data_IF_605806015590
#
_entry.id   IF_605806015590
#
_cell.length_a   1.000
_cell.length_b   1.000
_cell.length_c   1.000
_cell.angle_alpha   90.00
_cell.angle_beta   90.00
_cell.angle_gamma   90.00
#
_symmetry.space_group_name_H-M   'P 1'
#
loop_
_entity.id
_entity.type
_entity.pdbx_description
1 polymer ?
#
# COMPACT_ATOMS: atom_id res chain seq x y z
N UNK A 1 25.02 0.67 -10.42
CA UNK A 1 23.69 0.43 -10.44
C UNK A 1 23.04 0.60 -8.96
N UNK A 2 21.98 1.80 -8.71
CA UNK A 2 21.47 2.12 -7.06
C UNK A 2 20.80 0.95 -7.26
N UNK A 3 20.92 0.42 -5.51
CA UNK A 3 19.76 -0.38 -4.92
C UNK A 3 18.45 0.16 -4.78
N UNK A 4 17.97 -0.62 -4.36
CA UNK A 4 16.18 0.14 -3.92
C UNK A 4 16.53 0.79 -3.35
N UNK A 5 17.23 -0.13 -1.71
CA UNK A 5 17.67 1.04 -0.66
C UNK A 5 18.13 2.78 -1.23
N UNK A 6 19.30 2.50 -1.99
CA UNK A 6 19.50 3.90 -2.67
C UNK A 6 18.45 4.75 -3.20
N UNK A 7 18.14 4.23 -3.74
CA UNK A 7 16.48 4.85 -4.25
C UNK A 7 15.52 4.83 -3.27
N UNK A 8 15.36 4.56 -2.13
CA UNK A 8 14.24 4.76 -1.26
C UNK A 8 15.01 6.23 -0.56
N UNK A 9 16.31 5.91 0.02
CA UNK A 9 16.72 7.19 0.54
C UNK A 9 16.84 8.69 -0.30
N UNK A 10 17.50 8.26 -1.78
CA UNK A 10 16.86 9.09 -2.46
C UNK A 10 15.68 9.98 -2.38
N UNK A 11 14.82 9.13 -2.60
CA UNK A 11 13.16 9.76 -2.85
C UNK A 11 12.93 10.28 -1.42
N UNK A 12 12.96 9.41 -0.01
CA UNK A 12 13.21 10.04 0.66
C UNK A 12 13.66 11.53 1.34
N UNK A 13 15.15 11.83 1.00
CA UNK A 13 15.64 13.06 1.05
C UNK A 13 14.94 14.13 0.22
N UNK A 14 14.22 13.64 -1.06
CA UNK A 14 13.45 14.75 -2.08
C UNK A 14 12.52 15.42 -1.03
N UNK A 15 11.82 14.00 -0.79
CA UNK A 15 10.48 14.60 0.14
C UNK A 15 10.85 15.76 1.13
N UNK A 16 11.48 15.28 1.97
CA UNK A 16 11.96 16.02 2.67
C UNK A 16 12.65 17.48 2.43
N UNK A 17 13.18 17.60 1.63
CA UNK A 17 13.25 19.20 0.84
C UNK A 17 12.17 19.35 0.52
N UNK A 18 11.07 19.41 0.00
CA UNK A 18 10.01 19.82 -0.28
C UNK A 18 9.04 20.01 0.39
N UNK A 19 9.07 19.53 1.73
CA UNK A 19 8.28 19.74 2.76
C UNK A 19 8.89 20.82 3.65
N UNK A 20 10.23 20.66 3.94
CA UNK A 20 10.87 22.19 4.22
C UNK A 20 10.21 23.00 3.20
N UNK A 21 10.80 23.51 2.20
CA UNK A 21 10.40 24.34 1.07
C UNK A 21 8.86 24.88 1.05
N UNK A 22 7.68 23.86 1.42
CA UNK A 22 6.82 24.33 1.58
C UNK A 22 5.99 24.78 3.04
N UNK A 23 7.25 24.49 4.02
CA UNK A 23 6.73 24.96 5.38
C UNK A 23 6.01 24.20 6.11
N UNK A 24 5.90 23.24 5.57
CA UNK A 24 5.24 22.11 6.53
C UNK A 24 5.71 21.01 7.30
N UNK A 25 4.67 20.19 8.11
CA UNK A 25 5.45 19.55 9.10
C UNK A 25 5.89 18.09 8.83
N UNK A 26 7.14 17.80 9.55
CA UNK A 26 8.25 16.94 8.49
C UNK A 26 7.76 15.49 8.39
N UNK A 27 6.16 14.80 8.92
CA UNK A 27 5.70 13.99 8.97
C UNK A 27 4.40 14.15 8.30
N UNK A 28 4.16 15.33 7.71
CA UNK A 28 3.30 15.51 6.67
C UNK A 28 2.72 15.00 5.61
N UNK A 29 3.92 14.16 4.59
CA UNK A 29 3.78 13.25 3.52
C UNK A 29 4.43 11.97 4.26
N UNK A 30 3.74 11.04 3.37
CA UNK A 30 4.04 9.41 3.43
C UNK A 30 4.52 8.98 2.48
N UNK A 31 5.81 7.98 2.14
CA UNK A 31 6.15 7.20 1.26
C UNK A 31 5.53 6.17 0.96
N UNK A 32 4.44 5.51 0.01
CA UNK A 32 3.90 4.88 -0.53
C UNK A 32 4.58 3.89 -1.54
N UNK A 33 5.44 2.93 -1.51
CA UNK A 33 5.63 2.06 -2.40
C UNK A 33 4.84 1.60 -3.49
N UNK A 34 5.14 1.67 -5.10
CA UNK A 34 3.78 1.30 -5.57
C UNK A 34 4.87 0.09 -6.20
N UNK A 35 4.47 -1.27 -5.63
CA UNK A 35 4.93 -2.46 -6.27
C UNK A 35 4.45 -3.24 -6.78
N UNK A 36 3.35 -3.11 -7.56
CA UNK A 36 3.05 -3.54 -8.86
C UNK A 36 3.69 -3.82 -9.92
N UNK A 37 3.88 -5.30 -10.52
CA UNK A 37 5.15 -6.01 -11.56
C UNK A 37 6.13 -6.27 -10.87
N UNK A 38 6.58 -5.81 -9.57
CA UNK A 38 7.64 -6.76 -8.83
C UNK A 38 7.66 -7.80 -8.02
N UNK A 39 8.59 -8.50 -8.11
CA UNK A 39 8.56 -9.69 -7.26
C UNK A 39 8.41 -9.34 -5.21
N UNK A 40 7.78 -10.31 -5.01
CA UNK A 40 7.93 -10.51 -3.41
C UNK A 40 9.50 -9.94 -2.83
N UNK A 41 10.42 -10.37 -2.98
CA UNK A 41 12.11 -10.30 -3.07
C UNK A 41 12.31 -8.74 -2.84
N UNK A 42 11.62 -7.84 -3.75
CA UNK A 42 11.95 -6.92 -3.75
C UNK A 42 11.26 -5.96 -2.60
N UNK A 43 9.69 -6.31 -2.42
CA UNK A 43 9.32 -5.56 -0.96
C UNK A 43 9.72 -6.27 -0.34
N UNK A 44 10.33 -7.00 0.08
CA UNK A 44 11.48 -7.61 1.14
C UNK A 44 12.59 -6.87 1.21
N UNK A 45 13.26 -6.65 0.21
CA UNK A 45 14.37 -5.35 0.30
C UNK A 45 14.05 -3.97 0.53
N UNK A 46 12.69 -3.51 0.07
CA UNK A 46 12.37 -2.48 0.54
C UNK A 46 11.80 -2.06 1.69
N UNK A 47 10.97 -3.16 2.20
CA UNK A 47 10.73 -3.53 3.81
C UNK A 47 12.42 -3.34 4.74
N UNK A 48 13.53 -4.12 4.34
CA UNK A 48 14.60 -3.83 5.12
C UNK A 48 15.44 -2.70 4.97
N UNK A 49 14.72 -1.95 3.71
CA UNK A 49 15.25 -0.46 3.76
C UNK A 49 14.39 0.64 4.62
N UNK A 50 13.17 0.18 5.00
CA UNK A 50 12.83 0.96 6.30
C UNK A 50 11.49 1.11 5.77
N UNK A 51 10.67 0.46 4.46
CA UNK A 51 9.76 0.85 3.75
C UNK A 51 8.51 0.17 4.65
N UNK A 52 7.15 0.79 4.90
CA UNK A 52 6.23 -0.10 5.48
C UNK A 52 4.98 -0.14 4.69
N UNK A 53 4.64 0.79 3.81
CA UNK A 53 3.33 0.80 2.90
C UNK A 53 3.83 1.04 1.34
N UNK A 54 2.61 -0.45 0.68
CA UNK A 54 2.85 -0.92 -0.34
C UNK A 54 1.79 -0.74 -0.73
N UNK A 55 1.70 -0.62 -2.45
CA UNK A 55 0.63 -0.20 -3.07
C UNK A 55 0.44 -0.61 -3.92
N UNK A 56 -0.65 -1.87 -4.10
CA UNK A 56 -1.13 -2.97 -5.44
C UNK A 56 -2.59 -2.47 -6.64
N UNK A 57 -1.87 -2.57 -7.61
CA UNK A 57 -3.14 -2.15 -8.58
C UNK A 57 -3.85 -3.41 -8.82
N UNK A 58 -2.99 -4.95 -8.78
CA UNK A 58 -4.04 -6.16 -9.47
C UNK A 58 -4.51 -7.21 -8.07
N UNK A 59 -5.10 -7.73 -7.66
CA UNK A 59 -5.94 -8.04 -6.45
C UNK A 59 -5.03 -9.80 -6.57
N UNK A 60 -5.01 -10.01 -7.54
CA UNK A 60 -4.61 -11.50 -7.96
C UNK A 60 -2.87 -11.50 -7.76
N UNK A 61 -1.50 -10.40 -8.06
CA UNK A 61 -0.82 -10.25 -7.89
C UNK A 61 -0.30 -10.23 -6.43
N UNK A 62 -1.14 -8.90 -5.99
CA UNK A 62 -1.33 -8.80 -4.12
C UNK A 62 -1.21 -9.65 -3.24
N UNK A 63 -2.29 -10.83 -3.73
CA UNK A 63 -2.74 -12.07 -2.45
C UNK A 63 -1.30 -13.08 -2.74
N UNK A 64 -0.82 -13.05 -3.86
CA UNK A 64 0.37 -13.78 -4.22
C UNK A 64 1.42 -13.49 -3.12
N UNK A 65 1.87 -12.13 -3.35
CA UNK A 65 2.53 -11.39 -2.36
C UNK A 65 2.58 -11.45 -1.27
N UNK A 66 1.55 -11.47 -0.60
CA UNK A 66 0.64 -10.97 1.07
C UNK A 66 1.31 -12.46 1.39
N UNK A 67 0.64 -14.07 0.67
CA UNK A 67 1.02 -15.01 1.30
C UNK A 67 2.73 -15.40 1.48
N UNK A 68 3.39 -14.44 0.51
CA UNK A 68 4.69 -14.44 0.50
C UNK A 68 5.69 -13.76 1.56
N UNK A 69 4.87 -12.51 1.86
CA UNK A 69 5.36 -11.82 2.89
C UNK A 69 4.62 -11.68 4.03
N UNK A 70 4.02 -13.18 4.51
CA UNK A 70 2.57 -12.80 5.46
C UNK A 70 3.87 -12.80 6.70
N UNK A 71 5.23 -13.23 6.64
CA UNK A 71 6.10 -13.21 7.74
C UNK A 71 6.57 -11.43 8.43
N UNK A 72 6.01 -10.58 7.29
CA UNK A 72 6.25 -9.06 7.11
C UNK A 72 5.01 -8.27 8.07
N UNK A 73 5.23 -7.59 9.04
CA UNK A 73 4.16 -6.72 8.93
C UNK A 73 3.97 -5.35 8.21
N UNK A 74 3.39 -5.69 6.58
CA UNK A 74 3.33 -5.06 5.63
C UNK A 74 2.06 -4.10 6.24
N UNK A 75 2.30 -2.87 5.44
CA UNK A 75 0.80 -1.74 5.39
C UNK A 75 0.25 -1.80 3.94
N UNK A 76 -0.65 -2.41 3.52
CA UNK A 76 -1.38 -3.39 2.14
C UNK A 76 -1.99 -1.94 1.76
N UNK A 77 -1.91 -1.38 0.74
CA UNK A 77 -2.71 -0.58 -0.03
C UNK A 77 -3.45 -0.93 -1.56
N UNK A 78 -4.76 -1.23 -1.51
CA UNK A 78 -5.26 -1.11 -3.33
C UNK A 78 -5.25 0.06 -3.75
N UNK A 79 -4.85 0.40 -5.16
CA UNK A 79 -4.64 1.74 -5.61
C UNK A 79 -5.48 1.21 -6.34
N UNK A 80 -5.52 0.36 -7.25
CA UNK A 80 -6.28 -0.36 -8.52
C UNK A 80 -7.57 0.19 -8.69
N UNK A 81 -7.96 0.30 -10.15
CA UNK A 81 -9.62 0.54 -10.45
C UNK A 81 -10.15 -1.28 -9.91
N UNK A 82 -11.16 -0.94 -8.93
CA UNK A 82 -12.39 -1.91 -8.07
C UNK A 82 -13.18 -2.61 -9.27
N UNK A 83 -13.29 -3.83 -9.47
CA UNK A 83 -14.44 -4.29 -9.75
C UNK A 83 -15.58 -5.25 -8.54
N UNK A 84 -16.69 -4.77 -9.03
CA UNK A 84 -17.76 -4.89 -7.95
C UNK A 84 -17.26 -6.30 -6.94
N UNK A 85 -16.78 -7.49 -7.98
CA UNK A 85 -17.10 -8.89 -7.57
C UNK A 85 -15.71 -9.46 -7.11
N UNK A 86 -14.81 -8.11 -6.80
CA UNK A 86 -13.32 -8.09 -6.36
C UNK A 86 -13.35 -7.47 -5.05
N UNK A 87 -14.39 -6.99 -4.52
CA UNK A 87 -14.51 -6.38 -3.22
C UNK A 87 -14.17 -7.42 -1.81
N UNK A 88 -15.06 -8.14 -2.20
CA UNK A 88 -14.88 -8.60 -0.99
C UNK A 88 -13.16 -9.45 -0.23
N UNK A 89 -12.29 -9.95 -1.66
CA UNK A 89 -11.13 -10.36 -0.69
C UNK A 89 -10.48 -9.28 -0.79
N UNK A 90 -10.87 -7.84 -1.62
CA UNK A 90 -10.06 -6.64 -1.13
C UNK A 90 -10.25 -6.29 0.59
N UNK A 91 -11.76 -6.49 1.00
CA UNK A 91 -11.97 -6.25 2.68
C UNK A 91 -11.20 -7.50 3.14
N UNK A 92 -11.04 -7.93 2.91
CA UNK A 92 -10.20 -9.02 3.98
C UNK A 92 -8.60 -8.98 3.84
N UNK A 93 -8.13 -8.40 2.96
CA UNK A 93 -6.60 -8.68 2.75
C UNK A 93 -6.12 -7.38 2.51
N UNK A 94 -6.75 -6.17 2.94
CA UNK A 94 -5.74 -4.51 2.30
C UNK A 94 -6.05 -3.97 3.99
N UNK A 95 -5.15 -2.99 3.97
CA UNK A 95 -5.42 -2.15 5.39
C UNK A 95 -5.95 -0.60 4.76
N UNK A 96 -5.78 -0.43 3.53
CA UNK A 96 -6.04 1.13 2.66
C UNK A 96 -6.59 0.55 1.49
N UNK A 97 -7.84 1.06 1.15
CA UNK A 97 -8.76 1.19 -0.20
C UNK A 97 -8.65 2.74 -0.95
N UNK A 98 -7.37 3.21 -1.73
CA UNK A 98 -7.38 4.22 -2.11
C UNK A 98 -8.45 4.93 -3.08
N UNK A 99 -8.94 4.02 -3.95
CA UNK A 99 -9.67 4.31 -5.46
C UNK A 99 -11.22 3.91 -5.30
N UNK A 100 -11.66 4.12 -4.08
CA UNK A 100 -13.15 4.26 -3.72
C UNK A 100 -13.96 5.47 -4.23
N UNK A 101 -14.73 5.49 -5.75
CA UNK A 101 -15.42 6.00 -6.53
C UNK A 101 -16.76 6.18 -6.26
N UNK A 102 -17.79 4.93 -6.23
CA UNK A 102 -19.01 5.49 -6.15
C UNK A 102 -19.33 4.43 -4.02
N UNK A 103 -20.63 5.00 -4.10
CA UNK A 103 -21.28 4.29 -2.92
C UNK A 103 -21.30 2.73 -2.68
N UNK A 104 -22.03 2.30 -3.80
CA UNK A 104 -22.46 1.06 -3.98
C UNK A 104 -20.81 0.06 -3.69
N UNK A 105 -19.62 0.64 -3.85
CA UNK A 105 -17.98 -0.12 -3.56
C UNK A 105 -17.90 -0.07 -2.11
N UNK A 106 -17.93 1.74 -1.24
CA UNK A 106 -17.77 1.34 -0.01
C UNK A 106 -18.77 0.81 0.75
N UNK A 107 -19.72 0.56 0.07
CA UNK A 107 -21.05 -0.36 1.12
C UNK A 107 -20.72 -1.63 0.78
N UNK A 108 -20.03 -2.11 -0.25
CA UNK A 108 -19.57 -3.71 -0.36
C UNK A 108 -18.73 -3.68 0.80
N UNK A 109 -17.69 -2.86 0.61
CA UNK A 109 -16.29 -2.97 1.38
C UNK A 109 -16.77 -3.16 2.92
N UNK A 110 -17.25 -2.48 3.08
CA UNK A 110 -17.86 -2.23 4.53
C UNK A 110 -18.73 -3.46 5.10
N UNK A 111 -19.26 -3.92 4.45
CA UNK A 111 -20.38 -5.22 4.80
C UNK A 111 -19.59 -6.26 4.13
N UNK A 112 -18.14 -6.52 3.53
CA UNK A 112 -17.52 -7.63 3.34
C UNK A 112 -16.49 -7.34 4.33
N UNK A 113 -15.97 -6.58 4.85
CA UNK A 113 -14.89 -6.51 5.99
C UNK A 113 -15.22 -7.42 7.15
N UNK A 114 -14.52 -8.40 7.36
CA UNK A 114 -14.29 -9.20 8.52
C UNK A 114 -14.01 -8.57 9.92
N UNK A 115 -15.35 -8.97 11.27
CA UNK A 115 -15.11 -8.23 12.30
C UNK A 115 -14.19 -8.37 13.10
N UNK A 116 -13.12 -8.69 13.04
CA UNK A 116 -11.91 -9.37 13.93
C UNK A 116 -10.75 -8.43 12.99
N UNK A 117 -10.71 -7.67 12.01
CA UNK A 117 -9.47 -6.96 11.15
C UNK A 117 -10.84 -5.15 11.80
N UNK A 118 -9.20 -4.46 11.90
CA UNK A 118 -9.68 -3.43 12.08
C UNK A 118 -10.26 -2.68 10.77
N UNK A 119 -11.16 -1.54 10.97
CA UNK A 119 -12.05 -0.77 9.59
C UNK A 119 -10.96 -0.72 8.78
N UNK A 120 -11.47 -0.75 7.51
CA UNK A 120 -10.70 -0.54 5.97
C UNK A 120 -10.56 1.20 6.28
N UNK A 121 -9.48 1.55 5.79
CA UNK A 121 -9.12 2.70 5.30
C UNK A 121 -9.31 3.19 3.95
N UNK A 122 -10.39 4.29 3.50
CA UNK A 122 -10.67 4.69 2.19
C UNK A 122 -10.49 5.97 1.99
#
# INVERSE_FOLDING_TARGET
MSTIADNILQVGSRIQTAIQAAHRPENSVQLLAVSKTKPAAALREAYAAGLRDFGENYLQEALGKQLELADLPLIWHFIGPIQSNKTRAIAEHFDWVHSVDRLKIAQRLSEQRPAELPPLNI
#
